data_IF_144514696774
#
_entry.id   IF_144514696774
#
_cell.length_a   1.000
_cell.length_b   1.000
_cell.length_c   1.000
_cell.angle_alpha   90.00
_cell.angle_beta   90.00
_cell.angle_gamma   90.00
#
_symmetry.space_group_name_H-M   'P 1'
#
loop_
_entity.id
_entity.type
_entity.pdbx_description
1 polymer ?
#
# COMPACT_ATOMS: atom_id res chain seq x y z
N UNK A 1 -9.10 -5.09 -19.15
CA UNK A 1 -8.11 -5.96 -19.20
C UNK A 1 -7.10 -5.37 -20.72
N UNK A 2 -7.92 -4.67 -21.28
CA UNK A 2 -6.94 -3.53 -22.77
C UNK A 2 -5.74 -2.99 -22.05
N UNK A 3 -6.24 -2.08 -20.95
CA UNK A 3 -4.99 -1.40 -21.01
C UNK A 3 -3.98 -1.82 -19.90
N UNK A 4 -4.27 -2.73 -19.07
CA UNK A 4 -3.00 -3.66 -18.53
C UNK A 4 -2.12 -4.78 -19.67
N UNK A 5 -2.59 -4.72 -20.87
CA UNK A 5 -2.54 -5.59 -22.08
C UNK A 5 -1.33 -4.91 -23.02
N UNK A 6 -1.82 -3.33 -22.93
CA UNK A 6 -0.95 -2.38 -23.85
C UNK A 6 0.33 -1.70 -22.71
N UNK A 7 0.17 -1.33 -21.94
CA UNK A 7 0.69 -0.59 -20.87
C UNK A 7 1.41 -1.22 -19.76
N UNK A 8 1.18 -2.55 -19.43
CA UNK A 8 2.08 -3.54 -18.29
C UNK A 8 2.13 -4.74 -18.98
N UNK A 9 3.56 -4.98 -19.37
CA UNK A 9 4.39 -6.50 -19.71
C UNK A 9 4.73 -7.10 -18.34
N UNK A 10 4.75 -8.08 -18.86
CA UNK A 10 4.82 -9.25 -17.82
C UNK A 10 6.40 -9.28 -17.44
N UNK A 11 7.42 -8.94 -18.13
CA UNK A 11 8.72 -8.38 -17.80
C UNK A 11 8.94 -7.31 -16.90
N UNK A 12 8.45 -6.19 -16.94
CA UNK A 12 7.76 -4.81 -15.86
C UNK A 12 7.19 -5.51 -14.44
N UNK A 13 6.40 -6.29 -14.52
CA UNK A 13 5.94 -7.25 -13.21
C UNK A 13 6.98 -8.00 -12.51
N UNK A 14 7.67 -8.79 -13.16
CA UNK A 14 8.80 -9.67 -12.78
C UNK A 14 10.23 -8.32 -11.94
N UNK A 15 10.45 -7.18 -12.47
CA UNK A 15 10.87 -6.36 -11.69
C UNK A 15 10.44 -5.39 -10.99
N UNK A 16 9.08 -5.08 -10.93
CA UNK A 16 8.70 -4.91 -9.55
C UNK A 16 8.23 -6.08 -8.33
N UNK A 17 8.40 -7.36 -8.48
CA UNK A 17 8.29 -8.09 -7.94
C UNK A 17 9.90 -8.19 -7.03
N UNK A 18 10.64 -8.02 -7.82
CA UNK A 18 12.34 -8.15 -7.34
C UNK A 18 12.93 -6.67 -6.24
N UNK A 19 12.26 -5.79 -7.13
CA UNK A 19 12.53 -4.43 -6.26
C UNK A 19 11.38 -4.40 -4.70
N UNK A 20 10.05 -5.31 -4.77
CA UNK A 20 9.89 -5.33 -3.61
C UNK A 20 10.40 -6.67 -2.45
N UNK A 21 10.80 -7.44 -3.07
CA UNK A 21 11.61 -8.35 -2.48
C UNK A 21 12.86 -7.76 -1.91
N UNK A 22 13.70 -6.62 -2.74
CA UNK A 22 14.64 -5.74 -1.88
C UNK A 22 14.13 -5.20 -0.78
N UNK A 23 12.92 -4.23 -1.02
CA UNK A 23 12.55 -3.53 -0.11
C UNK A 23 12.35 -3.98 1.16
N UNK A 24 11.73 -5.20 0.75
CA UNK A 24 10.66 -6.26 2.15
C UNK A 24 12.68 -6.56 3.17
N UNK A 25 12.93 -6.78 2.46
CA UNK A 25 14.41 -7.26 3.12
C UNK A 25 14.94 -5.92 3.68
N UNK A 26 15.48 -5.00 2.77
CA UNK A 26 15.56 -3.22 3.79
C UNK A 26 14.49 -3.35 5.05
N UNK A 27 13.50 -3.16 4.58
CA UNK A 27 12.63 -3.13 6.04
C UNK A 27 12.86 -4.27 7.54
N UNK A 28 12.97 -5.39 6.61
CA UNK A 28 13.82 -6.58 8.11
C UNK A 28 14.70 -5.99 8.82
N UNK A 29 15.76 -5.47 8.06
CA UNK A 29 16.62 -4.80 8.50
C UNK A 29 16.41 -3.76 9.23
N UNK A 30 16.31 -2.65 8.88
CA UNK A 30 15.66 -1.66 9.35
C UNK A 30 14.69 -1.79 10.82
N UNK A 31 14.15 -3.05 11.39
CA UNK A 31 13.19 -3.11 11.63
C UNK A 31 14.05 -4.07 13.10
N UNK A 32 15.03 -4.46 12.82
CA UNK A 32 16.19 -5.27 13.27
C UNK A 32 17.43 -4.10 14.06
N UNK A 33 17.58 -3.38 13.44
CA UNK A 33 18.27 -2.00 13.79
C UNK A 33 17.67 -1.36 14.70
N UNK A 34 16.46 -1.19 14.80
CA UNK A 34 15.64 -0.33 15.99
C UNK A 34 16.00 -1.24 17.84
N UNK A 35 17.05 0.31 17.83
CA UNK A 35 17.05 -0.27 19.51
C UNK A 35 16.05 0.08 20.57
N UNK A 36 15.33 0.40 20.37
CA UNK A 36 13.98 1.05 21.23
C UNK A 36 12.96 -0.58 21.56
N UNK A 37 12.80 -0.88 19.85
CA UNK A 37 11.88 -2.48 20.06
C UNK A 37 12.34 -3.49 20.56
N UNK A 38 11.52 -4.49 21.25
CA UNK A 38 12.02 -5.41 22.07
C UNK A 38 12.40 -6.49 21.23
N UNK A 39 12.65 -7.26 21.22
CA UNK A 39 12.82 -8.83 20.59
C UNK A 39 11.59 -9.17 20.38
N UNK A 40 10.54 -9.11 21.61
CA UNK A 40 9.03 -9.72 21.32
C UNK A 40 8.17 -9.49 19.75
N UNK A 41 8.24 -8.06 20.05
CA UNK A 41 7.53 -6.67 19.27
C UNK A 41 8.12 -7.08 17.74
N UNK A 42 9.54 -7.34 17.51
CA UNK A 42 10.41 -7.61 16.79
C UNK A 42 10.11 -8.96 15.75
N UNK A 43 9.96 -9.58 16.27
CA UNK A 43 9.42 -11.30 15.69
C UNK A 43 7.78 -10.68 15.52
N UNK A 44 6.77 -10.33 16.00
CA UNK A 44 5.64 -9.81 15.45
C UNK A 44 5.65 -8.85 14.06
N UNK A 45 6.68 -8.13 14.17
CA UNK A 45 6.88 -7.18 12.95
C UNK A 45 7.55 -7.95 11.70
N UNK A 46 8.52 -9.01 11.89
CA UNK A 46 8.88 -9.82 11.03
C UNK A 46 7.88 -11.26 10.34
N UNK A 47 7.01 -11.39 11.23
CA UNK A 47 5.56 -12.16 10.65
C UNK A 47 4.77 -11.42 10.36
N UNK A 48 4.68 -10.44 10.23
CA UNK A 48 3.88 -8.93 9.30
C UNK A 48 4.53 -8.80 8.09
N UNK A 49 5.59 -8.78 8.11
CA UNK A 49 6.55 -8.30 6.69
C UNK A 49 6.66 -9.65 5.71
N UNK A 50 6.54 -10.60 6.15
CA UNK A 50 6.65 -11.90 5.84
C UNK A 50 4.63 -12.12 4.97
N UNK A 51 4.04 -11.81 6.09
CA UNK A 51 2.39 -12.36 5.14
C UNK A 51 1.86 -11.25 4.01
N UNK A 52 2.76 -10.31 4.03
CA UNK A 52 2.40 -9.54 2.78
C UNK A 52 2.24 -9.78 1.70
N UNK A 53 0.77 -9.35 1.53
CA UNK A 53 0.61 -9.82 0.09
C UNK A 53 0.73 -8.67 -0.85
N UNK A 54 1.15 -9.15 -2.29
CA UNK A 54 1.14 -8.03 -3.01
C UNK A 54 0.29 -8.16 -4.40
N UNK A 55 -0.31 -7.37 -5.21
CA UNK A 55 -1.15 -7.12 -5.92
C UNK A 55 -0.10 -6.12 -6.99
N UNK A 56 -0.24 -6.38 -7.97
CA UNK A 56 0.56 -5.88 -8.97
C UNK A 56 -0.10 -6.13 -10.38
N UNK A 57 -0.01 -4.44 -10.52
CA UNK A 57 -0.74 -3.88 -12.34
C UNK A 57 -1.86 -4.47 -12.80
N UNK A 58 -2.60 -5.39 -12.34
CA UNK A 58 -3.99 -6.09 -12.32
C UNK A 58 -4.03 -7.65 -12.13
N UNK A 59 -5.46 -7.82 -11.72
CA UNK A 59 -5.60 -9.01 -10.79
C UNK A 59 -5.84 -10.43 -11.63
N UNK A 60 -5.51 -11.07 -11.14
CA UNK A 60 -5.27 -12.66 -12.00
C UNK A 60 -6.57 -13.09 -12.21
N UNK A 61 -7.91 -12.96 -11.64
CA UNK A 61 -8.82 -13.29 -11.96
C UNK A 61 -10.04 -11.83 -12.08
N UNK A 62 -10.62 -11.82 -13.44
CA UNK A 62 -11.35 -10.34 -13.50
C UNK A 62 -12.87 -10.67 -13.04
N UNK A 63 -13.23 -9.38 -12.45
CA UNK A 63 -15.07 -9.41 -12.42
C UNK A 63 -15.47 -9.19 -13.39
N UNK A 64 -16.12 -10.22 -14.41
CA UNK A 64 -16.71 -9.84 -15.95
C UNK A 64 -18.49 -9.00 -15.25
N UNK A 65 -18.87 -8.98 -16.73
CA UNK A 65 -20.03 -7.85 -16.23
C UNK A 65 -21.27 -9.42 -16.45
N UNK A 66 -21.12 -10.54 -16.93
CA UNK A 66 -21.60 -11.59 -17.41
C UNK A 66 -23.52 -11.43 -16.48
N UNK A 67 -24.15 -11.40 -17.42
CA UNK A 67 -25.51 -11.30 -16.83
C UNK A 67 -26.01 -9.39 -17.05
N UNK A 68 -25.14 -8.07 -16.89
CA UNK A 68 -25.37 -7.32 -17.26
C UNK A 68 -25.90 -6.93 -18.67
N UNK A 69 -27.15 -6.50 -18.55
CA UNK A 69 -27.52 -6.03 -19.99
C UNK A 69 -27.15 -4.46 -20.14
N UNK A 70 -27.42 -3.61 -21.25
CA UNK A 70 -26.58 -2.66 -21.87
C UNK A 70 -27.78 -2.29 -22.76
N UNK A 71 -28.53 -1.35 -23.08
CA UNK A 71 -29.43 -0.76 -23.94
C UNK A 71 -28.44 0.83 -24.06
N UNK A 72 -28.17 0.42 -25.89
CA UNK A 72 -27.73 1.93 -26.65
C UNK A 72 -28.52 3.19 -26.41
N UNK A 73 -29.77 3.28 -26.16
CA UNK A 73 -30.52 4.39 -25.89
C UNK A 73 -30.55 5.03 -24.73
N UNK A 74 -30.16 4.80 -23.75
CA UNK A 74 -30.55 5.04 -22.67
C UNK A 74 -29.24 4.60 -21.20
N UNK A 75 -28.49 5.66 -21.58
CA UNK A 75 -27.07 6.03 -20.39
C UNK A 75 -27.61 5.79 -19.21
N UNK A 76 -28.43 6.65 -18.54
CA UNK A 76 -29.15 6.96 -17.18
C UNK A 76 -29.53 5.23 -16.63
N UNK A 77 -30.25 4.70 -18.32
CA UNK A 77 -30.71 3.30 -17.84
C UNK A 77 -29.97 2.19 -17.63
N UNK A 78 -28.52 2.27 -18.29
CA UNK A 78 -26.96 1.48 -17.65
C UNK A 78 -26.54 1.82 -16.73
N UNK A 79 -26.60 2.90 -16.23
CA UNK A 79 -26.01 3.09 -14.77
C UNK A 79 -26.85 2.60 -14.26
N UNK A 80 -28.02 3.00 -13.90
CA UNK A 80 -29.12 2.04 -13.19
C UNK A 80 -28.65 0.72 -12.86
N UNK A 81 -28.67 -0.07 -14.26
CA UNK A 81 -28.97 -1.44 -14.10
C UNK A 81 -27.19 -1.77 -13.74
N UNK A 82 -26.10 -1.23 -14.35
CA UNK A 82 -25.06 -1.01 -13.83
C UNK A 82 -24.79 -1.13 -11.97
N UNK A 83 -25.40 -0.18 -11.51
CA UNK A 83 -25.34 -0.28 -10.15
C UNK A 83 -25.88 -1.00 -9.41
N UNK A 84 -27.33 -1.71 -9.75
CA UNK A 84 -28.04 -2.84 -9.33
C UNK A 84 -27.12 -4.28 -9.23
N UNK A 85 -26.89 -4.38 -10.56
CA UNK A 85 -25.71 -5.48 -10.78
C UNK A 85 -24.48 -5.49 -9.72
N UNK A 86 -24.01 -4.57 -9.53
CA UNK A 86 -23.04 -4.58 -8.68
C UNK A 86 -22.99 -4.47 -6.91
N UNK A 87 -24.58 -3.97 -6.85
CA UNK A 87 -25.13 -4.21 -5.22
C UNK A 87 -25.46 -5.69 -5.25
N UNK A 88 -26.46 -6.25 -6.06
CA UNK A 88 -26.53 -7.91 -6.16
C UNK A 88 -25.41 -8.51 -5.63
N UNK A 89 -24.54 -7.73 -6.60
CA UNK A 89 -23.02 -9.13 -6.97
C UNK A 89 -22.36 -8.60 -5.08
N UNK A 90 -22.47 -8.00 -4.71
CA UNK A 90 -22.11 -7.46 -3.20
C UNK A 90 -22.34 -8.42 -2.19
N UNK A 91 -24.07 -8.18 -2.71
CA UNK A 91 -25.02 -9.15 -1.57
C UNK A 91 -24.72 -10.60 -1.68
N UNK A 92 -24.24 -11.27 -2.70
CA UNK A 92 -23.83 -12.28 -3.24
C UNK A 92 -22.69 -12.93 -2.17
N UNK A 93 -22.04 -11.93 -1.42
CA UNK A 93 -20.38 -12.00 -0.78
C UNK A 93 -20.77 -12.26 0.41
N UNK A 94 -22.01 -11.48 1.02
CA UNK A 94 -22.55 -11.74 1.98
C UNK A 94 -22.41 -13.23 2.88
N UNK A 95 -22.07 -13.20 4.14
CA UNK A 95 -21.85 -14.40 4.66
C UNK A 95 -20.55 -15.76 4.28
N UNK A 96 -19.51 -15.06 3.16
CA UNK A 96 -18.61 -15.67 2.50
C UNK A 96 -17.42 -15.52 3.50
N UNK A 97 -16.36 -16.15 3.18
CA UNK A 97 -14.87 -15.81 3.51
C UNK A 97 -14.82 -14.25 2.81
N UNK A 98 -14.10 -13.30 2.83
CA UNK A 98 -13.23 -12.61 2.16
C UNK A 98 -12.02 -12.80 1.03
N UNK A 99 -12.96 -12.44 0.08
CA UNK A 99 -11.91 -12.77 -1.34
C UNK A 99 -10.69 -11.47 -1.00
N UNK A 100 -9.47 -12.12 -0.64
CA UNK A 100 -8.39 -11.26 -0.29
C UNK A 100 -7.04 -10.95 -1.63
N UNK A 101 -8.08 -11.91 -2.67
CA UNK A 101 -7.01 -12.00 -3.91
C UNK A 101 -7.64 -10.06 -4.74
N UNK A 102 -8.99 -9.82 -4.29
CA UNK A 102 -9.75 -8.49 -4.94
C UNK A 102 -8.68 -7.27 -5.04
N UNK A 103 -8.51 -6.84 -5.55
CA UNK A 103 -7.65 -5.35 -6.06
C UNK A 103 -8.73 -4.57 -5.72
N UNK A 104 -8.55 -3.38 -4.99
CA UNK A 104 -9.49 -2.27 -4.62
C UNK A 104 -9.59 -1.26 -5.82
N UNK A 105 -9.05 -1.42 -6.40
CA UNK A 105 -8.53 -0.03 -8.19
C UNK A 105 -8.50 -0.99 -8.98
N UNK A 106 -8.45 0.23 -9.83
CA UNK A 106 -8.74 -0.70 -11.56
C UNK A 106 -7.34 -0.15 -12.12
N UNK A 107 -6.75 -1.22 -12.80
CA UNK A 107 -5.56 -1.08 -13.77
C UNK A 107 -5.49 0.47 -14.22
N UNK A 108 -5.84 1.05 -14.67
CA UNK A 108 -5.65 2.24 -15.13
C UNK A 108 -5.16 3.23 -14.28
N UNK A 109 -5.60 3.13 -12.60
CA UNK A 109 -5.46 3.62 -11.69
C UNK A 109 -3.71 4.49 -11.31
N UNK A 110 -3.36 5.54 -11.03
CA UNK A 110 -2.12 6.00 -11.00
C UNK A 110 -2.87 6.50 -9.06
N UNK A 111 -2.34 5.59 -8.64
CA UNK A 111 -2.38 5.59 -7.25
C UNK A 111 -1.39 3.86 -6.74
N UNK A 112 -1.48 3.86 -5.27
CA UNK A 112 -0.88 2.63 -4.75
C UNK A 112 -1.77 2.95 -3.34
N UNK A 113 -1.46 1.66 -3.01
CA UNK A 113 -2.20 1.37 -1.25
C UNK A 113 -2.51 0.31 -0.60
N UNK A 114 -1.92 0.28 0.68
CA UNK A 114 -1.90 -0.98 1.68
C UNK A 114 -2.71 -0.64 2.12
N UNK A 115 -3.50 -1.94 2.25
CA UNK A 115 -4.69 -2.34 3.08
C UNK A 115 -4.85 -3.02 4.78
N UNK A 116 -4.69 -2.49 5.87
CA UNK A 116 -4.63 -3.38 6.95
C UNK A 116 -4.89 -4.14 6.94
N UNK A 117 -6.40 -4.90 6.71
CA UNK A 117 -7.36 -5.73 7.33
C UNK A 117 -6.79 -7.17 6.15
N UNK A 118 -6.39 -6.78 5.21
CA UNK A 118 -6.07 -8.13 4.08
C UNK A 118 -4.23 -8.42 5.09
N UNK A 119 -3.28 -7.11 5.17
CA UNK A 119 -1.89 -6.81 5.20
C UNK A 119 -1.58 -7.20 3.45
N UNK A 120 -1.99 -6.40 2.99
CA UNK A 120 -1.64 -5.95 1.18
C UNK A 120 -1.47 -4.77 0.98
N UNK A 121 -0.46 -4.65 -0.18
CA UNK A 121 -0.34 -3.46 -1.02
C UNK A 121 -0.62 -3.82 -2.42
N UNK A 122 -0.88 -2.99 -2.96
CA UNK A 122 -1.73 -2.99 -4.52
C UNK A 122 -1.10 -1.55 -4.78
N UNK A 123 -0.40 -1.49 -6.44
CA UNK A 123 0.00 -1.17 -7.44
C UNK A 123 -0.62 -1.22 -8.65
N UNK A 124 -1.67 -0.79 -8.99
CA UNK A 124 -2.47 -0.70 -10.28
C UNK A 124 -1.01 -0.67 -11.27
N UNK A 125 -1.22 -0.89 -12.90
CA UNK A 125 -0.51 -0.58 -13.66
C UNK A 125 -0.12 0.66 -14.38
N UNK A 126 -1.30 1.39 -13.83
CA UNK A 126 -1.02 2.60 -14.01
C UNK A 126 -0.18 3.63 -13.79
N UNK A 127 0.20 3.31 -11.94
CA UNK A 127 1.49 3.99 -11.72
C UNK A 127 2.94 2.98 -12.01
N UNK A 128 2.41 1.96 -12.30
CA UNK A 128 3.88 0.96 -12.86
C UNK A 128 4.12 1.95 -14.25
N UNK A 129 4.40 3.21 -14.57
CA UNK A 129 4.33 3.73 -15.83
C UNK A 129 5.54 5.01 -15.37
N UNK A 130 6.55 5.45 -16.34
CA UNK A 130 7.19 6.64 -16.17
C UNK A 130 5.80 7.90 -15.80
N UNK A 131 6.35 8.68 -14.82
CA UNK A 131 7.82 9.04 -14.50
C UNK A 131 7.75 7.94 -12.99
N UNK A 132 6.68 7.51 -12.67
CA UNK A 132 7.48 6.36 -11.38
C UNK A 132 7.60 5.33 -11.71
N UNK A 133 7.86 4.57 -12.54
CA UNK A 133 8.31 3.23 -12.65
C UNK A 133 8.94 3.12 -14.27
N UNK A 134 9.77 2.62 -14.51
CA UNK A 134 10.22 2.25 -15.87
C UNK A 134 10.94 0.73 -15.99
N UNK A 135 10.59 -0.12 -16.31
CA UNK A 135 11.34 -1.60 -16.40
C UNK A 135 12.93 -1.41 -17.30
N UNK A 136 13.21 -0.34 -18.12
CA UNK A 136 14.14 0.06 -18.82
C UNK A 136 14.87 0.72 -18.34
N UNK A 137 14.90 1.54 -17.33
CA UNK A 137 15.55 2.66 -16.72
C UNK A 137 16.47 1.69 -15.59
N UNK A 138 17.84 2.47 -15.30
CA UNK A 138 18.80 2.10 -14.04
C UNK A 138 18.01 1.85 -12.83
N UNK A 139 18.27 1.31 -11.86
CA UNK A 139 18.15 0.86 -10.66
C UNK A 139 17.67 2.03 -9.73
N UNK A 140 18.51 2.86 -9.95
CA UNK A 140 18.65 4.06 -9.04
C UNK A 140 17.18 5.22 -9.24
N UNK A 141 17.00 4.83 -10.50
CA UNK A 141 15.74 5.87 -10.85
C UNK A 141 14.11 5.06 -10.20
N UNK A 142 14.77 3.65 -10.36
CA UNK A 142 13.10 2.99 -10.44
C UNK A 142 13.42 2.95 -8.29
N UNK A 143 14.25 2.85 -7.79
CA UNK A 143 14.45 2.63 -6.07
C UNK A 143 13.99 3.98 -5.83
N UNK A 144 14.47 5.76 -6.71
CA UNK A 144 14.10 6.87 -6.18
C UNK A 144 12.65 7.27 -6.43
N UNK A 145 12.31 6.64 -7.63
CA UNK A 145 10.97 6.90 -7.58
C UNK A 145 9.84 5.43 -7.20
N UNK A 146 9.48 4.89 -7.78
CA UNK A 146 8.23 3.77 -7.31
C UNK A 146 8.88 3.08 -6.08
N UNK A 147 10.29 3.13 -6.10
CA UNK A 147 10.74 2.10 -4.98
C UNK A 147 10.68 3.46 -3.57
N UNK A 148 10.66 4.40 -3.36
CA UNK A 148 9.99 5.70 -2.22
C UNK A 148 8.39 5.27 -1.92
N UNK A 149 7.72 5.11 -3.03
CA UNK A 149 6.09 4.65 -3.14
C UNK A 149 5.82 3.02 -2.39
N UNK A 150 6.89 2.24 -3.11
CA UNK A 150 6.75 0.99 -2.42
C UNK A 150 6.93 0.93 -1.01
N UNK A 151 8.32 1.09 -0.72
CA UNK A 151 8.57 1.68 0.92
C UNK A 151 7.64 2.47 1.31
N UNK A 152 6.95 3.08 0.74
CA UNK A 152 5.61 4.13 1.70
C UNK A 152 4.68 3.20 2.15
N UNK A 153 4.16 2.22 1.02
CA UNK A 153 3.01 1.20 1.18
C UNK A 153 3.24 0.42 2.28
N UNK A 154 4.33 -0.13 1.92
CA UNK A 154 5.03 -1.52 3.37
C UNK A 154 4.76 -0.55 4.68
N UNK A 155 5.30 0.77 4.54
CA UNK A 155 5.43 1.19 6.03
C UNK A 155 4.13 1.58 6.73
N UNK A 156 2.84 2.09 5.67
CA UNK A 156 2.03 2.04 6.04
C UNK A 156 1.14 0.45 7.38
N UNK A 157 1.93 -0.82 6.94
CA UNK A 157 2.00 -1.70 7.84
C UNK A 157 2.03 -1.02 9.69
N UNK A 158 2.97 -0.10 9.43
CA UNK A 158 3.42 0.32 10.91
C UNK A 158 3.19 1.55 11.40
N UNK A 159 2.62 2.06 10.74
CA UNK A 159 2.36 3.60 11.05
C UNK A 159 1.33 3.37 11.79
N UNK A 160 0.74 4.54 12.78
CA UNK A 160 -0.52 4.87 13.46
C UNK A 160 -1.63 4.24 13.69
N UNK A 161 -1.78 3.95 12.22
CA UNK A 161 -2.92 3.36 11.94
C UNK A 161 -3.20 1.51 11.85
N UNK A 162 -2.00 1.36 11.19
CA UNK A 162 -1.81 -0.16 10.54
C UNK A 162 -1.12 -0.68 11.53
N UNK A 163 0.20 -0.10 12.25
CA UNK A 163 0.50 -0.71 13.64
C UNK A 163 -0.90 -1.22 14.53
N UNK A 164 -2.03 -1.07 14.39
CA UNK A 164 -3.12 -1.69 15.22
C UNK A 164 -3.51 -3.01 14.54
N UNK A 165 -3.05 -3.87 13.64
CA UNK A 165 -3.42 -4.85 12.87
C UNK A 165 -2.23 -5.74 13.05
N UNK A 166 -2.59 -6.73 13.44
CA UNK A 166 -1.70 -8.03 13.25
C UNK A 166 -1.37 -8.80 12.00
N UNK A 167 -0.64 -9.51 11.85
CA UNK A 167 -0.20 -10.14 10.76
C UNK A 167 -1.47 -10.74 9.56
N UNK A 168 -2.37 -11.28 10.22
CA UNK A 168 -3.73 -11.28 9.64
C UNK A 168 -4.59 -10.88 9.39
N UNK A 169 -4.11 -9.24 9.92
CA UNK A 169 -4.99 -8.22 9.42
C UNK A 169 -5.93 -8.03 10.64
N UNK A 170 -6.55 -9.07 11.55
CA UNK A 170 -6.83 -8.69 12.86
C UNK A 170 -6.59 -7.12 13.83
N UNK A 171 -7.76 -6.64 14.35
CA UNK A 171 -7.40 -5.50 14.90
C UNK A 171 -7.23 -5.82 15.81
N UNK A 172 -5.88 -6.32 16.59
CA UNK A 172 -5.01 -6.78 17.43
C UNK A 172 -3.90 -5.86 18.19
N UNK A 173 -3.59 -5.60 19.43
CA UNK A 173 -2.36 -5.14 20.38
C UNK A 173 -1.51 -6.08 19.89
N UNK A 174 -0.21 -6.05 19.61
CA UNK A 174 0.72 -6.84 19.40
C UNK A 174 2.22 -6.44 19.47
N UNK A 175 2.23 -5.09 20.07
CA UNK A 175 3.23 -4.68 20.81
C UNK A 175 2.98 -4.54 22.11
N UNK A 176 4.50 -4.76 22.82
CA UNK A 176 4.63 -4.87 24.14
C UNK A 176 4.11 -2.84 24.65
N UNK A 177 3.81 -2.74 25.95
CA UNK A 177 2.87 -1.62 25.96
C UNK A 177 4.76 -0.59 26.01
N UNK A 178 5.56 -1.19 26.31
CA UNK A 178 6.75 -0.20 26.19
C UNK A 178 7.08 0.23 25.24
N UNK A 179 6.93 -0.40 24.06
CA UNK A 179 7.15 0.03 22.59
C UNK A 179 6.19 0.42 22.03
N UNK A 180 4.61 -0.06 22.17
CA UNK A 180 3.62 1.30 21.70
C UNK A 180 4.48 2.44 22.67
N UNK A 181 4.38 2.49 23.64
CA UNK A 181 4.84 4.25 24.10
C UNK A 181 5.83 4.59 23.52
N UNK A 182 6.91 4.10 23.33
CA UNK A 182 8.31 4.45 22.68
C UNK A 182 7.55 4.75 20.73
N UNK A 183 6.94 4.18 20.30
CA UNK A 183 6.39 4.68 19.05
C UNK A 183 6.19 5.65 19.16
N UNK A 184 4.84 5.77 20.22
CA UNK A 184 4.13 7.38 20.27
C UNK A 184 4.89 8.48 20.62
N UNK A 185 6.18 8.36 21.54
CA UNK A 185 6.63 9.38 21.85
C UNK A 185 7.89 9.99 20.42
N UNK A 186 7.98 8.68 19.85
CA UNK A 186 8.26 9.28 18.52
C UNK A 186 7.73 10.19 17.19
N UNK A 187 6.52 9.38 17.40
CA UNK A 187 5.73 9.88 16.81
C UNK A 187 4.96 11.28 16.89
N UNK A 188 5.25 11.91 17.89
CA UNK A 188 4.86 12.97 18.78
C UNK A 188 5.83 14.10 18.19
N UNK A 189 6.87 13.71 17.75
CA UNK A 189 8.38 14.67 17.30
C UNK A 189 7.77 14.68 15.87
N UNK A 190 7.38 13.78 14.89
CA UNK A 190 6.56 14.60 13.68
C UNK A 190 5.40 15.12 13.79
N UNK A 191 4.35 14.66 14.52
CA UNK A 191 3.28 15.36 14.62
C UNK A 191 3.78 17.56 15.00
N UNK A 192 4.76 17.08 16.04
CA UNK A 192 5.30 18.52 16.12
C UNK A 192 5.86 18.94 15.18
N UNK A 193 7.00 18.68 14.07
CA UNK A 193 7.45 19.30 13.03
C UNK A 193 6.08 19.54 11.43
N UNK A 194 5.53 18.59 11.33
CA UNK A 194 4.52 18.83 10.54
C UNK A 194 3.38 20.26 11.06
N UNK A 195 2.98 20.35 12.83
CA UNK A 195 2.18 21.24 13.12
C UNK A 195 2.81 22.59 12.94
N UNK A 196 4.05 22.73 12.52
CA UNK A 196 4.97 23.93 12.32
C UNK A 196 4.90 24.31 10.50
N UNK A 197 4.01 23.60 9.90
CA UNK A 197 4.64 24.20 8.69
C UNK A 197 3.42 24.60 8.03
N UNK A 198 3.74 25.86 8.07
CA UNK A 198 2.91 27.10 7.07
C UNK A 198 2.20 27.11 5.87
N UNK A 199 1.10 26.60 5.52
CA UNK A 199 0.97 26.45 4.02
C UNK A 199 0.14 27.56 3.51
N UNK A 200 -0.32 28.76 4.30
CA UNK A 200 -1.25 30.13 4.00
C UNK A 200 -1.24 30.64 5.14
N UNK A 201 -0.58 32.10 5.36
CA UNK A 201 -0.92 32.96 6.47
C UNK A 201 -2.17 32.49 7.06
N UNK A 202 -1.48 32.13 8.53
CA UNK A 202 -2.48 31.76 9.60
C UNK A 202 -2.82 29.99 9.57
N UNK A 203 -2.66 29.08 8.29
CA UNK A 203 -3.12 28.50 8.25
C UNK A 203 -2.05 26.89 8.57
N UNK A 204 -2.08 26.07 9.04
CA UNK A 204 -1.12 25.23 9.23
C UNK A 204 -1.41 24.21 9.01
N UNK A 205 -0.58 22.79 8.95
CA UNK A 205 -0.80 21.58 8.79
C UNK A 205 -1.15 20.87 9.99
N UNK A 206 -2.23 20.25 10.07
CA UNK A 206 -2.57 19.20 11.12
C UNK A 206 -1.58 18.01 11.43
N UNK A 207 -0.36 18.41 11.73
CA UNK A 207 0.25 17.08 12.19
C UNK A 207 -0.07 15.68 12.35
N UNK A 208 -1.20 15.70 13.52
CA UNK A 208 -1.33 14.54 13.78
C UNK A 208 -2.22 14.12 12.64
N UNK A 209 -2.95 14.38 12.32
CA UNK A 209 -4.13 13.97 10.97
C UNK A 209 -3.30 13.37 9.92
N UNK A 210 -1.97 14.18 9.48
CA UNK A 210 -1.23 13.77 8.29
C UNK A 210 -0.04 12.54 8.55
N UNK A 211 -0.07 11.90 10.30
CA UNK A 211 1.10 11.34 10.51
C UNK A 211 1.19 10.16 10.02
N UNK A 212 0.25 9.39 9.74
CA UNK A 212 0.85 8.41 9.00
C UNK A 212 1.21 8.22 8.00
N UNK A 213 1.04 9.39 6.80
CA UNK A 213 1.42 9.50 5.17
C UNK A 213 2.64 10.18 5.49
N UNK A 214 3.22 10.74 6.50
CA UNK A 214 4.63 11.40 6.77
C UNK A 214 5.61 9.93 7.50
N UNK A 215 4.95 9.34 8.14
CA UNK A 215 5.61 8.19 8.76
C UNK A 215 6.03 7.12 7.46
N UNK A 216 4.81 7.37 6.45
CA UNK A 216 5.19 6.59 5.36
C UNK A 216 5.88 6.99 4.05
N UNK A 217 6.09 8.19 4.50
CA UNK A 217 7.45 9.34 3.14
C UNK A 217 8.57 8.91 3.75
N UNK A 218 8.91 9.18 5.20
CA UNK A 218 9.96 9.07 6.17
C UNK A 218 10.58 7.48 6.04
N UNK A 219 10.36 6.47 6.11
CA UNK A 219 10.76 5.55 6.45
C UNK A 219 10.69 4.69 4.57
N UNK A 220 9.57 5.43 3.84
CA UNK A 220 9.26 5.12 2.52
C UNK A 220 10.73 5.13 2.01
N UNK A 221 11.27 6.49 1.96
CA UNK A 221 12.37 6.87 1.44
C UNK A 221 13.73 6.07 1.82
N UNK A 222 13.71 6.31 3.02
CA UNK A 222 15.12 5.35 3.88
C UNK A 222 15.32 3.72 3.22
N UNK A 223 13.90 3.31 3.11
CA UNK A 223 13.93 1.56 3.14
C UNK A 223 14.26 1.63 1.38
N UNK A 224 14.01 2.40 0.52
CA UNK A 224 14.16 2.33 -0.50
C UNK A 224 15.84 2.90 -0.76
N UNK A 225 16.31 3.67 -0.02
CA UNK A 225 17.33 3.85 -0.63
C UNK A 225 18.56 2.91 0.00
N UNK A 226 18.06 2.15 0.98
CA UNK A 226 19.06 0.90 1.62
C UNK A 226 18.96 -0.26 0.75
N UNK A 227 17.81 -0.26 0.35
CA UNK A 227 17.41 -1.13 -1.19
C UNK A 227 18.37 -1.10 -1.69
N UNK A 228 18.52 -0.19 -2.29
CA UNK A 228 19.07 0.43 -4.16
C UNK A 228 20.81 -0.16 -3.45
N UNK A 229 20.72 0.42 -2.14
CA UNK A 229 22.23 -0.04 -1.86
C UNK A 229 23.06 -0.96 -1.93
N UNK A 230 22.18 -2.30 -2.19
CA UNK A 230 22.06 -3.93 -2.06
C UNK A 230 22.07 -4.09 -3.45
N UNK A 231 20.83 -3.57 -4.01
CA UNK A 231 20.71 -4.28 -5.68
C UNK A 231 21.81 -4.49 -6.84
#
# INVERSE_FOLDING_TARGET
MEYAKIAFKPEAKARMNELIDNLMVSMKERVDGLKWMSAETKKQAHAKIASFKRKIGYPDVLRGYVGLTIDRKSYAGNILRANQFQLQRNFKDLGKPRDKTRMGMTPPTVNASYNSTNNDITFPAGILQPPFFNFNADDAINYCAIGCVIGHEITHGFDDSGSRFDADGNLKMWWTDSDRKQFEERADCVVKQFNGYEVQPGLFINGKLTLGENIGDFAGLTVSYYAFKKS
#
